data_IF_310415244242
#
_entry.id   IF_310415244242
#
_cell.length_a   1.000
_cell.length_b   1.000
_cell.length_c   1.000
_cell.angle_alpha   90.00
_cell.angle_beta   90.00
_cell.angle_gamma   90.00
#
_symmetry.space_group_name_H-M   'P 1'
#
loop_
_entity.id
_entity.type
_entity.pdbx_description
1 polymer ?
#
# COMPACT_ATOMS: atom_id res chain seq x y z
N UNK A 1 -8.76 1.18 -6.82
CA UNK A 1 -7.25 1.34 -8.08
C UNK A 1 -5.90 1.68 -7.20
N UNK A 2 -5.71 1.19 -6.80
CA UNK A 2 -4.41 0.71 -5.56
C UNK A 2 -4.19 -0.76 -4.99
N UNK A 3 -3.24 -0.26 -4.34
CA UNK A 3 -2.91 -1.58 -3.12
C UNK A 3 -2.53 -1.38 -1.93
N UNK A 4 -3.14 -2.35 -1.09
CA UNK A 4 -2.93 -1.78 0.77
C UNK A 4 -1.53 -3.02 1.08
N UNK A 5 -0.63 -2.73 1.90
CA UNK A 5 0.31 -3.53 2.50
C UNK A 5 -0.16 -3.45 4.11
N UNK A 6 0.45 -4.74 4.43
CA UNK A 6 0.46 -4.58 6.18
C UNK A 6 1.25 -5.70 6.76
N UNK A 7 1.78 -5.06 7.79
CA UNK A 7 2.94 -6.08 8.17
C UNK A 7 2.33 -6.96 9.18
N UNK A 8 3.65 -7.78 9.86
CA UNK A 8 3.54 -9.57 10.58
C UNK A 8 2.70 -8.93 12.27
N UNK A 9 3.67 -7.92 12.57
CA UNK A 9 2.81 -6.92 13.68
C UNK A 9 1.67 -6.58 13.90
N UNK A 10 1.24 -5.94 12.65
CA UNK A 10 -0.09 -4.93 13.14
C UNK A 10 -1.47 -6.16 13.20
N UNK A 11 -1.85 -5.97 14.51
CA UNK A 11 -3.07 -6.39 14.97
C UNK A 11 -4.33 -6.42 14.61
N UNK A 12 -4.85 -4.94 14.04
CA UNK A 12 -5.59 -4.29 13.55
C UNK A 12 -6.21 -4.53 12.48
N UNK A 13 -7.44 -4.23 11.97
CA UNK A 13 -8.17 -4.79 10.84
C UNK A 13 -7.42 -3.46 9.68
N UNK A 14 -7.68 -3.94 8.19
CA UNK A 14 -7.05 -2.91 7.41
C UNK A 14 -8.37 -3.07 6.71
N UNK A 15 -8.22 -1.96 5.18
CA UNK A 15 -9.12 -1.76 4.38
C UNK A 15 -9.82 -2.76 3.84
N UNK A 16 -8.77 -3.88 3.64
CA UNK A 16 -9.35 -5.33 2.54
C UNK A 16 -10.58 -5.57 3.56
N UNK A 17 -11.19 -5.12 5.02
CA UNK A 17 -11.59 -6.46 5.88
C UNK A 17 -11.05 -7.45 6.38
N UNK A 18 -10.05 -7.49 6.43
CA UNK A 18 -9.10 -8.80 6.88
C UNK A 18 -8.03 -8.10 7.63
N UNK A 19 -7.12 -8.81 8.69
CA UNK A 19 -6.49 -8.89 9.77
C UNK A 19 -5.23 -9.91 9.25
N UNK A 20 -3.61 -9.46 9.28
CA UNK A 20 -2.46 -10.21 8.78
C UNK A 20 -2.78 -11.75 8.38
N UNK A 21 -3.36 -11.71 9.72
CA UNK A 21 -3.24 -13.53 9.27
C UNK A 21 -4.54 -14.48 8.79
N UNK A 22 -5.45 -13.48 8.43
CA UNK A 22 -6.12 -13.79 7.53
C UNK A 22 -6.26 -13.77 6.31
N UNK A 23 -5.10 -12.70 5.90
CA UNK A 23 -4.26 -12.59 5.03
C UNK A 23 -3.16 -13.55 4.45
N UNK A 24 -2.05 -13.64 5.29
CA UNK A 24 -1.60 -14.83 5.58
C UNK A 24 -2.01 -16.40 5.22
N UNK A 25 -2.90 -16.49 5.61
CA UNK A 25 -3.68 -18.07 5.01
C UNK A 25 -4.13 -17.96 3.86
N UNK A 26 -4.68 -16.82 3.18
CA UNK A 26 -4.97 -17.16 1.56
C UNK A 26 -3.46 -17.28 0.87
N UNK A 27 -2.56 -16.53 1.32
CA UNK A 27 -1.58 -16.53 0.19
C UNK A 27 -0.80 -17.83 0.97
N UNK A 28 -0.80 -18.77 1.76
CA UNK A 28 -0.30 -19.52 2.40
C UNK A 28 0.36 -20.95 1.36
N UNK A 29 0.92 -21.60 1.95
CA UNK A 29 1.19 -22.79 0.35
C UNK A 29 1.78 -23.13 -0.40
N UNK A 30 2.44 -21.62 -1.03
CA UNK A 30 3.18 -21.46 -2.19
C UNK A 30 2.20 -21.48 -3.53
N UNK A 31 1.16 -21.25 -2.94
CA UNK A 31 0.05 -20.89 -4.20
C UNK A 31 0.15 -19.45 -4.62
N UNK A 32 -0.09 -19.40 -6.25
CA UNK A 32 -0.30 -18.03 -6.63
C UNK A 32 -1.49 -17.72 -6.58
N UNK A 33 -1.70 -16.29 -5.74
CA UNK A 33 -2.86 -15.76 -5.53
C UNK A 33 -2.99 -14.74 -6.49
N UNK A 34 -3.71 -14.42 -8.08
CA UNK A 34 -3.79 -12.96 -8.55
C UNK A 34 -4.27 -12.08 -7.17
N UNK A 35 -3.96 -10.65 -7.09
CA UNK A 35 -4.27 -9.62 -6.68
C UNK A 35 -3.48 -9.44 -4.97
N UNK A 36 -2.83 -10.55 -4.75
CA UNK A 36 -2.39 -11.07 -4.03
C UNK A 36 -0.78 -11.24 -3.47
N UNK A 37 -0.08 -11.11 -2.74
CA UNK A 37 1.77 -11.13 -2.82
C UNK A 37 2.50 -10.88 -1.30
N UNK A 38 2.99 -11.82 -1.21
CA UNK A 38 3.91 -11.70 0.04
C UNK A 38 5.15 -11.49 -0.15
N UNK A 39 5.77 -10.03 0.54
CA UNK A 39 6.41 -9.44 0.56
C UNK A 39 7.74 -8.81 1.34
N UNK A 40 8.67 -8.74 1.52
CA UNK A 40 9.42 -7.98 2.67
C UNK A 40 9.59 -6.74 3.01
N UNK A 41 9.17 -5.93 3.71
CA UNK A 41 8.92 -5.02 4.05
C UNK A 41 10.67 -3.41 3.37
N UNK A 42 11.43 -3.99 2.95
CA UNK A 42 12.14 -3.07 1.92
C UNK A 42 11.70 -3.56 0.56
N UNK A 43 11.34 -4.53 0.44
CA UNK A 43 10.84 -4.52 -1.28
C UNK A 43 9.79 -3.46 -1.36
N UNK A 44 9.51 -2.90 -0.78
CA UNK A 44 7.99 -2.22 -0.93
C UNK A 44 8.85 -0.73 -1.76
N UNK A 45 10.32 -0.22 -1.43
CA UNK A 45 11.11 0.94 -1.87
C UNK A 45 11.70 0.52 -3.03
N UNK A 46 11.87 -0.54 -3.23
CA UNK A 46 12.66 -1.09 -4.45
C UNK A 46 12.13 -0.47 -6.04
N UNK A 47 13.19 -0.10 -6.46
CA UNK A 47 12.64 -0.02 -7.76
C UNK A 47 11.39 -1.07 -8.90
N UNK A 48 11.84 -2.39 -8.70
CA UNK A 48 11.23 -3.28 -9.29
C UNK A 48 9.71 -3.67 -8.59
N UNK A 49 9.18 -3.18 -7.35
CA UNK A 49 8.46 -3.36 -6.55
C UNK A 49 6.86 -2.87 -7.54
N UNK A 50 6.31 -3.72 -7.95
CA UNK A 50 5.20 -3.98 -8.61
C UNK A 50 5.00 -2.93 -9.61
N UNK A 51 6.65 -2.92 -10.74
CA UNK A 51 6.59 -2.06 -11.75
C UNK A 51 5.59 -2.03 -13.20
N UNK A 52 5.07 -3.05 -13.13
CA UNK A 52 4.03 -3.95 -14.11
C UNK A 52 2.69 -2.88 -13.73
N UNK A 53 2.53 -2.57 -12.56
CA UNK A 53 1.35 -2.11 -12.22
C UNK A 53 1.55 -0.08 -11.90
N UNK A 54 2.73 0.15 -12.14
CA UNK A 54 2.84 1.66 -11.97
C UNK A 54 3.68 1.66 -10.33
N UNK A 55 3.70 0.48 -9.79
CA UNK A 55 4.63 0.46 -8.72
C UNK A 55 4.46 1.22 -7.68
N UNK A 56 5.17 2.13 -6.89
CA UNK A 56 4.73 2.65 -5.54
C UNK A 56 3.83 3.87 -5.26
N UNK A 57 3.23 4.07 -6.56
CA UNK A 57 2.36 5.26 -6.68
C UNK A 57 1.16 4.25 -6.58
N UNK A 58 1.10 2.98 -6.62
CA UNK A 58 -0.26 2.41 -6.43
C UNK A 58 -0.45 2.32 -4.95
N UNK A 59 0.54 2.38 -3.99
CA UNK A 59 0.45 2.01 -2.64
C UNK A 59 -0.37 3.38 -2.38
N UNK A 60 -1.75 2.98 -1.39
CA UNK A 60 -2.77 3.86 -0.73
C UNK A 60 -2.92 3.62 0.14
N UNK A 61 -2.23 2.53 1.31
CA UNK A 61 -2.76 2.00 2.84
C UNK A 61 -1.56 1.24 3.22
N UNK A 62 -1.02 2.07 4.09
CA UNK A 62 0.35 0.98 5.30
C UNK A 62 -0.03 1.40 6.52
N UNK A 63 0.52 0.04 7.21
CA UNK A 63 0.29 0.62 9.24
C UNK A 63 1.06 1.91 9.40
N UNK A 64 0.81 2.53 10.42
CA UNK A 64 1.52 3.59 10.48
C UNK A 64 2.87 3.53 11.31
N UNK A 65 2.60 2.51 11.51
CA UNK A 65 4.29 1.88 12.35
C UNK A 65 5.60 1.26 11.10
N UNK A 66 5.10 1.31 10.47
CA UNK A 66 5.43 0.50 9.28
C UNK A 66 5.61 1.93 7.99
N UNK A 67 5.25 3.05 7.97
CA UNK A 67 5.22 3.85 7.11
C UNK A 67 6.26 4.86 7.93
N UNK A 68 6.28 5.30 9.24
CA UNK A 68 7.40 5.70 9.58
C UNK A 68 8.64 5.03 9.53
N UNK A 69 9.02 3.29 9.88
CA UNK A 69 9.88 3.17 9.53
C UNK A 69 10.94 3.18 8.72
N UNK A 70 9.96 2.96 7.45
CA UNK A 70 10.65 3.04 5.98
C UNK A 70 10.54 4.88 5.59
N UNK A 71 10.18 5.44 6.33
CA UNK A 71 9.54 7.18 5.71
C UNK A 71 10.95 7.20 4.82
N UNK A 72 11.97 7.57 5.41
CA UNK A 72 13.01 8.21 4.32
C UNK A 72 13.16 7.44 3.19
N UNK A 73 12.81 6.40 3.09
CA UNK A 73 13.22 5.50 1.54
C UNK A 73 11.94 5.92 0.78
N UNK A 74 10.88 6.27 1.39
CA UNK A 74 9.04 6.09 0.84
C UNK A 74 9.50 7.82 0.37
N UNK A 75 10.21 9.06 0.84
CA UNK A 75 10.29 10.05 0.66
C UNK A 75 11.02 10.03 -0.60
N UNK A 76 12.44 9.46 -0.46
CA UNK A 76 13.16 9.33 -2.01
C UNK A 76 13.07 9.09 -3.20
N UNK A 77 12.20 8.00 -2.57
CA UNK A 77 11.29 6.93 -3.68
C UNK A 77 10.33 7.64 -4.41
N UNK A 78 9.59 8.32 -3.49
CA UNK A 78 8.78 9.28 -4.35
C UNK A 78 9.00 10.47 -4.79
N UNK A 79 10.48 10.84 -4.21
CA UNK A 79 10.98 12.02 -5.50
C UNK A 79 11.19 11.42 -6.62
N UNK A 80 12.17 10.33 -6.68
CA UNK A 80 12.76 9.64 -7.80
C UNK A 80 11.28 9.28 -8.76
N UNK A 81 10.00 9.08 -8.37
CA UNK A 81 8.72 9.15 -9.40
C UNK A 81 8.38 10.39 -9.39
N UNK A 82 8.79 11.66 -9.26
CA UNK A 82 7.67 12.80 -9.56
C UNK A 82 6.94 13.01 -8.23
N UNK A 83 6.63 12.46 -6.86
CA UNK A 83 5.60 12.70 -6.46
C UNK A 83 6.36 12.59 -4.52
N UNK A 84 7.33 13.84 -4.63
CA UNK A 84 7.98 14.21 -3.39
C UNK A 84 7.02 13.38 -2.20
N UNK A 85 6.00 13.81 -1.87
CA UNK A 85 4.87 13.97 -0.91
C UNK A 85 4.11 12.47 -0.74
N UNK A 86 4.41 11.78 -1.80
CA UNK A 86 3.42 10.56 -1.80
C UNK A 86 3.29 10.02 -0.52
N UNK A 87 4.42 9.99 0.53
CA UNK A 87 4.00 9.39 1.90
C UNK A 87 3.01 10.00 2.68
N UNK A 88 2.95 11.49 2.47
CA UNK A 88 1.59 12.08 3.10
C UNK A 88 0.90 11.61 2.57
N UNK A 89 0.31 11.18 1.31
CA UNK A 89 -0.56 10.88 0.44
C UNK A 89 -1.42 9.70 0.50
N UNK A 90 -0.41 8.43 0.93
CA UNK A 90 -0.74 7.21 1.83
C UNK A 90 -0.84 6.96 3.00
N UNK A 91 -3.00 6.98 3.14
CA UNK A 91 -3.22 6.34 4.41
C UNK A 91 -2.47 5.62 5.27
N UNK A 92 -3.12 5.64 6.29
CA UNK A 92 -2.89 4.19 7.65
C UNK A 92 -3.87 4.20 8.64
N UNK A 93 -4.07 3.82 9.09
CA UNK A 93 -5.04 3.49 10.44
C UNK A 93 -5.47 4.42 11.18
N UNK A 94 -4.66 5.31 11.60
CA UNK A 94 -5.19 6.78 12.10
C UNK A 94 -5.87 7.63 10.88
N UNK A 95 -6.18 7.31 9.83
CA UNK A 95 -7.17 7.91 8.95
C UNK A 95 -8.05 7.17 8.56
N UNK A 96 -8.10 5.89 9.11
CA UNK A 96 -9.33 4.98 8.68
C UNK A 96 -8.95 3.32 8.10
N UNK A 97 -9.45 2.59 8.52
CA UNK A 97 -9.30 0.78 7.87
C UNK A 97 -10.55 0.88 7.28
N UNK A 98 -11.96 1.30 6.61
CA UNK A 98 -12.79 1.10 5.76
C UNK A 98 -12.26 1.30 4.66
N UNK A 99 -12.76 0.98 3.03
CA UNK A 99 -12.75 1.47 1.87
C UNK A 99 -13.14 3.21 2.36
N UNK A 100 -14.20 3.30 2.54
CA UNK A 100 -14.76 4.54 2.51
C UNK A 100 -13.90 5.63 2.63
N UNK A 101 -13.47 5.56 4.15
CA UNK A 101 -12.56 6.59 4.93
C UNK A 101 -11.45 6.92 4.17
N UNK A 102 -10.60 5.77 3.71
CA UNK A 102 -9.20 5.67 3.03
C UNK A 102 -9.88 6.11 1.62
N UNK A 103 -10.73 5.85 0.63
CA UNK A 103 -10.99 6.81 -0.56
C UNK A 103 -10.97 8.22 -0.32
N UNK A 104 -11.98 8.52 0.61
CA UNK A 104 -12.15 9.96 1.26
C UNK A 104 -10.72 10.84 1.22
N UNK A 105 -9.94 10.11 2.17
CA UNK A 105 -8.90 10.51 2.23
C UNK A 105 -7.65 10.98 0.61
N UNK A 106 -7.60 10.20 -0.24
CA UNK A 106 -6.82 9.71 -1.01
C UNK A 106 -7.14 10.65 -2.00
N UNK A 107 -8.92 11.18 -2.13
CA UNK A 107 -9.24 12.10 -2.99
C UNK A 107 -8.91 13.50 -2.58
N UNK A 108 -8.76 13.98 -0.86
CA UNK A 108 -8.51 15.11 -0.69
C UNK A 108 -6.83 14.92 -0.66
N UNK A 109 -6.52 14.11 -0.96
CA UNK A 109 -4.47 14.75 -0.94
C UNK A 109 -4.30 14.23 -2.52
N UNK A 110 -5.27 14.30 -3.64
CA UNK A 110 -5.21 14.00 -4.66
C UNK A 110 -4.24 12.68 -5.16
N UNK A 111 -4.47 11.73 -4.27
CA UNK A 111 -3.63 10.39 -4.81
C UNK A 111 -3.39 9.99 -5.93
N UNK A 112 -2.31 9.77 -6.93
CA UNK A 112 -1.68 9.46 -8.16
C UNK A 112 -2.48 8.29 -8.64
N UNK A 113 -2.89 7.19 -7.48
CA UNK A 113 -3.49 5.86 -7.61
C UNK A 113 -4.58 6.30 -8.66
N UNK A 114 -5.56 7.40 -8.23
CA UNK A 114 -7.11 7.90 -8.59
C UNK A 114 -7.11 8.25 -9.93
N UNK A 115 -5.47 8.69 -10.51
CA UNK A 115 -6.10 9.02 -11.80
C UNK A 115 -4.91 8.00 -13.07
N UNK A 116 -4.43 6.95 -12.35
CA UNK A 116 -3.74 5.84 -13.32
C UNK A 116 -4.93 4.95 -13.65
N UNK A 117 -4.38 4.31 -14.82
CA UNK A 117 -4.98 3.17 -15.66
C UNK A 117 -5.69 2.32 -14.36
N UNK A 118 -7.29 1.97 -14.64
CA UNK A 118 -7.22 0.82 -14.10
C UNK A 118 -6.73 -0.68 -13.72
N UNK A 119 -6.38 -0.47 -12.40
CA UNK A 119 -5.22 -1.96 -12.16
C UNK A 119 -6.13 -3.09 -12.04
N UNK A 120 -7.63 -3.56 -12.24
CA UNK A 120 -8.31 -4.44 -13.11
C UNK A 120 -8.74 -3.89 -14.02
N UNK A 121 -8.89 -5.35 -15.09
CA UNK A 121 -9.34 -5.19 -16.55
C UNK A 121 -10.85 -5.57 -16.33
#
# INVERSE_FOLDING_TARGET
NGVMTVHRDYLGETPSGMKFTTLAGVMGGGQSSPGFVGHSKFNITQRKFLVGDGGLLRMVWMPKSLKEEIRDRLIKRGEEMGVPDLVDRIADETVGITEEAVLSFLKEKDHPALKMDPIVG
#
